data_IF_362025593579
#
_entry.id   IF_362025593579
#
_cell.length_a   1.000
_cell.length_b   1.000
_cell.length_c   1.000
_cell.angle_alpha   90.00
_cell.angle_beta   90.00
_cell.angle_gamma   90.00
#
_symmetry.space_group_name_H-M   'P 1'
#
loop_
_entity.id
_entity.type
_entity.pdbx_description
1 polymer ?
#
# COMPACT_ATOMS: atom_id res chain seq x y z
N UNK A 1 -29.53 29.92 -8.25
CA UNK A 1 -28.80 28.75 -7.53
C UNK A 1 -28.07 27.93 -7.75
N UNK A 2 -26.86 27.41 -7.92
CA UNK A 2 -26.06 26.73 -8.84
C UNK A 2 -26.14 25.22 -8.35
N UNK A 3 -26.88 24.50 -9.19
CA UNK A 3 -27.09 23.51 -9.43
C UNK A 3 -26.39 22.38 -8.42
N UNK A 4 -27.11 21.77 -7.14
CA UNK A 4 -26.38 20.94 -6.30
C UNK A 4 -25.24 20.11 -6.80
N UNK A 5 -26.31 19.11 -7.57
CA UNK A 5 -25.38 18.21 -8.61
C UNK A 5 -24.07 18.78 -9.16
N UNK A 6 -23.66 20.17 -9.61
CA UNK A 6 -22.42 20.56 -10.20
C UNK A 6 -21.33 20.80 -8.76
N UNK A 7 -22.02 20.56 -8.18
CA UNK A 7 -20.72 20.87 -6.73
C UNK A 7 -20.60 19.62 -6.02
N UNK A 8 -21.57 18.31 -6.21
CA UNK A 8 -21.15 17.21 -5.71
C UNK A 8 -20.26 16.52 -6.57
N UNK A 9 -20.37 16.80 -8.02
CA UNK A 9 -19.39 15.96 -9.06
C UNK A 9 -17.92 16.84 -8.85
N UNK A 10 -17.46 18.20 -8.69
CA UNK A 10 -16.40 18.43 -8.46
C UNK A 10 -16.18 17.91 -7.11
N UNK A 11 -16.73 18.18 -5.78
CA UNK A 11 -16.13 17.09 -5.21
C UNK A 11 -15.66 15.75 -5.29
N UNK A 12 -16.67 15.29 -5.59
CA UNK A 12 -16.05 13.43 -6.05
C UNK A 12 -14.47 13.38 -6.59
N UNK A 13 -14.18 14.42 -7.46
CA UNK A 13 -13.45 14.67 -8.77
C UNK A 13 -12.54 15.04 -8.16
N UNK A 14 -12.11 15.93 -6.86
CA UNK A 14 -11.25 15.97 -6.07
C UNK A 14 -10.54 14.83 -5.57
N UNK A 15 -11.43 14.70 -4.78
CA UNK A 15 -11.44 13.56 -4.16
C UNK A 15 -10.40 12.35 -4.73
N UNK A 16 -10.74 11.82 -5.60
CA UNK A 16 -10.22 10.88 -6.46
C UNK A 16 -8.73 11.23 -6.65
N UNK A 17 -8.18 11.90 -6.53
CA UNK A 17 -7.08 13.19 -7.23
C UNK A 17 -6.55 13.07 -6.23
N UNK A 18 -6.87 13.67 -5.20
CA UNK A 18 -6.00 13.43 -3.67
C UNK A 18 -5.95 12.14 -3.37
N UNK A 19 -6.49 11.25 -3.40
CA UNK A 19 -6.83 9.55 -3.43
C UNK A 19 -5.66 9.15 -3.96
N UNK A 20 -5.44 9.27 -5.47
CA UNK A 20 -4.63 8.88 -6.74
C UNK A 20 -2.90 9.54 -6.12
N UNK A 21 -2.70 10.91 -5.69
CA UNK A 21 -1.64 11.13 -5.01
C UNK A 21 -1.45 10.37 -3.88
N UNK A 22 -2.12 10.32 -2.68
CA UNK A 22 -1.67 10.53 -1.55
C UNK A 22 -1.42 7.88 -1.77
N UNK A 23 -2.72 7.64 -2.49
CA UNK A 23 -2.14 6.36 -3.10
C UNK A 23 -0.69 6.30 -3.56
N UNK A 24 -0.92 7.24 -4.73
CA UNK A 24 0.34 6.63 -4.89
C UNK A 24 2.17 6.69 -4.09
N UNK A 25 1.85 7.04 -3.21
CA UNK A 25 3.18 7.43 -2.01
C UNK A 25 2.83 6.56 -1.12
N UNK A 26 1.45 5.73 -0.26
CA UNK A 26 1.29 5.35 0.94
C UNK A 26 1.50 3.50 0.53
N UNK A 27 0.66 3.59 -0.82
CA UNK A 27 1.14 2.11 -1.59
C UNK A 27 2.56 1.47 -0.97
N UNK A 28 3.17 2.17 -2.18
CA UNK A 28 4.72 1.54 -2.26
C UNK A 28 5.30 1.82 -1.01
N UNK A 29 5.38 2.49 -0.04
CA UNK A 29 5.53 2.70 1.14
C UNK A 29 4.79 1.53 2.10
N UNK A 30 3.71 0.93 1.75
CA UNK A 30 3.04 0.38 2.83
C UNK A 30 3.57 -1.27 1.70
N UNK A 31 3.98 -1.61 0.35
CA UNK A 31 4.78 -2.51 -0.09
C UNK A 31 6.04 -2.54 0.84
N UNK A 32 6.47 -1.76 0.98
CA UNK A 32 8.23 -2.01 1.31
C UNK A 32 8.09 -2.16 2.89
N UNK A 33 7.34 -1.90 3.81
CA UNK A 33 6.90 -1.54 5.07
C UNK A 33 6.79 -3.45 5.28
N UNK A 34 5.94 -3.93 4.43
CA UNK A 34 5.08 -5.12 4.30
C UNK A 34 6.11 -6.33 4.07
N UNK A 35 7.13 -6.07 2.96
CA UNK A 35 8.09 -6.84 2.72
C UNK A 35 9.31 -7.12 3.72
N UNK A 36 9.69 -6.12 4.26
CA UNK A 36 10.84 -6.28 5.34
C UNK A 36 10.22 -6.61 6.65
N UNK A 37 9.13 -6.62 7.58
CA UNK A 37 8.47 -7.22 8.18
C UNK A 37 8.15 -8.55 7.93
N UNK A 38 7.92 -8.92 6.41
CA UNK A 38 7.38 -10.33 6.26
C UNK A 38 8.55 -11.44 7.04
N UNK A 39 9.64 -10.99 6.53
CA UNK A 39 10.57 -12.03 7.89
C UNK A 39 10.78 -11.98 8.79
N UNK A 40 9.76 -11.95 9.47
CA UNK A 40 9.31 -11.69 10.88
C UNK A 40 8.52 -12.99 11.90
N UNK A 41 9.01 -13.29 12.70
CA UNK A 41 8.15 -14.21 13.35
C UNK A 41 6.73 -13.70 13.10
N UNK A 42 6.29 -12.10 14.03
CA UNK A 42 5.27 -11.44 13.92
C UNK A 42 4.19 -11.48 12.81
N UNK A 43 5.11 -11.47 11.24
CA UNK A 43 3.78 -11.76 10.81
C UNK A 43 3.49 -13.18 10.51
N UNK A 44 4.63 -14.08 10.66
CA UNK A 44 4.37 -15.88 10.57
C UNK A 44 3.13 -16.26 11.40
N UNK A 45 3.51 -15.33 12.87
CA UNK A 45 1.73 -16.03 14.16
C UNK A 45 0.98 -15.00 13.59
N UNK A 46 0.66 -14.08 13.43
CA UNK A 46 -0.19 -13.10 12.49
C UNK A 46 -1.00 -13.77 12.05
N UNK A 47 -0.17 -14.67 10.70
CA UNK A 47 -0.98 -15.66 9.99
C UNK A 47 -1.19 -16.66 10.01
N UNK A 48 -0.55 -17.38 11.22
CA UNK A 48 -0.82 -18.65 11.61
C UNK A 48 -2.38 -19.18 11.63
N UNK A 49 -3.08 -18.46 12.10
CA UNK A 49 -4.64 -19.08 11.70
C UNK A 49 -5.15 -18.56 10.12
N UNK A 50 -4.80 -17.94 9.59
CA UNK A 50 -5.13 -18.41 7.69
C UNK A 50 -4.61 -19.31 7.21
N UNK A 51 -3.31 -19.90 7.81
CA UNK A 51 -2.10 -20.57 6.72
C UNK A 51 -2.14 -22.18 7.23
N UNK A 52 -2.05 -21.80 8.59
CA UNK A 52 -1.40 -23.23 9.36
C UNK A 52 -2.95 -23.99 9.84
N UNK A 53 -3.22 -25.36 9.47
CA UNK A 53 -4.61 -25.78 9.98
C UNK A 53 -3.96 -26.08 11.24
N UNK A 54 -5.71 -26.09 12.10
CA UNK A 54 -5.60 -26.59 13.62
C UNK A 54 -5.02 -27.22 14.07
N UNK A 55 -4.63 -26.50 15.19
CA UNK A 55 -4.15 -27.48 16.17
C UNK A 55 -2.33 -27.41 15.89
N UNK A 56 -1.84 -26.76 14.86
CA UNK A 56 -0.30 -27.01 14.63
C UNK A 56 -0.26 -25.56 14.89
N UNK A 57 1.40 -24.88 14.67
CA UNK A 57 1.62 -23.87 15.12
C UNK A 57 3.17 -23.16 13.94
N UNK A 58 2.74 -22.02 13.35
CA UNK A 58 3.80 -21.49 12.57
C UNK A 58 5.01 -21.60 13.00
N UNK A 59 6.18 -21.61 12.75
CA UNK A 59 7.57 -21.49 13.05
C UNK A 59 8.49 -21.43 11.29
N UNK A 60 9.47 -20.45 11.67
CA UNK A 60 10.19 -20.05 10.60
C UNK A 60 11.62 -21.20 10.67
N UNK A 61 11.63 -21.04 9.25
CA UNK A 61 13.08 -22.70 9.26
C UNK A 61 13.55 -21.90 8.02
N UNK A 62 15.33 -21.82 8.59
CA UNK A 62 16.17 -21.78 7.44
C UNK A 62 16.65 -22.55 7.22
N UNK A 63 17.51 -22.67 5.78
CA UNK A 63 18.30 -23.89 5.21
C UNK A 63 19.10 -23.19 3.68
N UNK A 64 20.26 -23.62 4.09
CA UNK A 64 21.15 -22.86 2.79
C UNK A 64 20.88 -23.49 1.64
N UNK A 65 20.99 -22.41 0.64
CA UNK A 65 20.38 -22.85 -0.46
C UNK A 65 21.78 -22.27 -1.42
N UNK A 66 21.89 -22.23 -3.29
CA UNK A 66 22.74 -21.80 -3.72
C UNK A 66 21.53 -21.00 -4.80
N UNK A 67 22.24 -19.64 -5.26
CA UNK A 67 22.03 -18.62 -5.91
C UNK A 67 22.63 -18.83 -7.03
N UNK A 68 22.48 -17.60 -8.11
CA UNK A 68 23.29 -17.67 -9.09
C UNK A 68 23.69 -15.87 -9.49
N UNK A 69 25.45 -15.99 -9.15
CA UNK A 69 25.35 -14.88 -10.15
C UNK A 69 24.93 -14.01 -11.19
N UNK A 70 25.26 -12.87 -11.42
CA UNK A 70 25.14 -12.73 -12.82
C UNK A 70 26.03 -13.04 -14.03
N UNK A 71 27.20 -13.60 -13.24
CA UNK A 71 28.03 -14.41 -14.57
C UNK A 71 27.25 -16.13 -14.08
N UNK A 72 26.38 -16.50 -13.84
CA UNK A 72 26.25 -17.85 -13.41
C UNK A 72 27.32 -18.49 -12.48
N UNK A 73 27.68 -18.05 -11.74
CA UNK A 73 28.38 -19.16 -10.64
C UNK A 73 27.65 -19.19 -9.23
N UNK A 74 27.97 -20.12 -8.81
CA UNK A 74 27.03 -20.54 -7.62
C UNK A 74 27.74 -19.70 -6.26
N UNK A 75 26.53 -19.07 -5.96
CA UNK A 75 26.57 -18.32 -4.31
C UNK A 75 25.81 -19.48 -3.51
N UNK A 76 26.72 -18.65 -2.45
CA UNK A 76 25.57 -19.58 -1.26
C UNK A 76 24.18 -18.38 -0.61
N UNK A 77 23.50 -19.04 -0.51
CA UNK A 77 21.96 -17.56 -0.01
C UNK A 77 21.52 -18.74 0.89
N UNK A 78 20.52 -17.94 1.59
CA UNK A 78 19.57 -18.40 2.92
C UNK A 78 18.36 -18.44 1.89
N UNK A 79 17.87 -19.92 2.22
CA UNK A 79 16.17 -19.25 2.02
C UNK A 79 14.66 -19.76 3.41
N UNK A 80 14.19 -18.68 3.44
CA UNK A 80 13.47 -18.54 4.58
C UNK A 80 11.74 -19.50 4.66
N UNK A 81 11.36 -20.23 5.01
CA UNK A 81 10.41 -20.91 5.01
C UNK A 81 9.24 -20.97 5.99
N UNK A 82 8.20 -20.82 5.77
CA UNK A 82 7.01 -20.88 7.27
C UNK A 82 6.49 -22.76 6.86
N UNK A 83 6.83 -23.09 8.74
CA UNK A 83 6.21 -24.42 8.55
C UNK A 83 5.47 -24.12 9.32
N UNK A 84 4.14 -25.22 9.35
CA UNK A 84 3.17 -25.61 10.45
C UNK A 84 3.31 -26.99 10.75
N UNK A 85 3.61 -26.57 12.16
CA UNK A 85 4.32 -28.28 12.74
C UNK A 85 3.14 -28.79 14.06
N UNK A 86 2.92 -29.53 14.19
CA UNK A 86 2.16 -30.08 14.71
C UNK A 86 2.51 -30.45 16.20
N UNK A 87 1.64 -31.11 17.42
CA UNK A 87 2.22 -31.15 19.03
C UNK A 87 2.96 -32.27 18.66
N UNK A 88 3.37 -32.98 17.80
CA UNK A 88 4.49 -34.04 18.12
C UNK A 88 6.01 -33.49 17.09
N UNK A 89 5.72 -32.05 16.69
CA UNK A 89 6.60 -32.02 16.11
C UNK A 89 7.28 -32.50 14.71
N UNK A 90 5.77 -32.73 13.90
CA UNK A 90 5.68 -32.92 12.75
C UNK A 90 5.41 -31.94 11.61
N UNK A 91 5.87 -31.68 10.71
CA UNK A 91 6.15 -30.82 9.89
C UNK A 91 4.68 -30.52 8.80
N UNK A 92 3.33 -30.42 9.07
CA UNK A 92 1.95 -30.98 8.17
C UNK A 92 1.95 -30.00 6.85
N UNK A 93 2.50 -28.54 6.95
CA UNK A 93 2.66 -27.95 5.90
C UNK A 93 3.67 -26.91 5.88
N UNK A 94 4.11 -26.83 4.20
CA UNK A 94 5.08 -25.70 4.18
C UNK A 94 4.62 -24.59 3.22
N UNK A 95 5.01 -23.89 3.29
CA UNK A 95 4.71 -22.42 3.00
C UNK A 95 6.06 -21.38 2.73
N UNK A 96 6.37 -21.62 1.69
CA UNK A 96 7.62 -20.55 1.28
C UNK A 96 7.56 -19.67 0.72
N UNK A 97 6.41 -18.79 0.53
CA UNK A 97 6.21 -17.86 -0.20
C UNK A 97 5.23 -16.68 -0.11
N UNK A 98 3.78 -17.23 0.49
CA UNK A 98 2.45 -16.93 0.26
C UNK A 98 2.09 -16.31 1.37
N UNK A 99 2.47 -16.66 2.42
CA UNK A 99 2.24 -15.85 3.72
C UNK A 99 3.31 -14.27 3.79
N UNK A 100 4.05 -14.39 3.09
CA UNK A 100 4.82 -13.42 2.93
C UNK A 100 4.10 -12.18 1.82
N UNK A 101 3.39 -12.29 0.53
CA UNK A 101 2.27 -12.00 0.01
C UNK A 101 1.35 -11.53 0.29
N UNK A 102 0.29 -12.52 1.54
CA UNK A 102 -0.55 -11.69 1.94
C UNK A 102 -0.01 -11.02 2.81
N UNK A 103 0.86 -10.88 4.03
CA UNK A 103 1.06 -10.14 4.96
C UNK A 103 1.68 -8.65 3.98
N UNK A 104 2.15 -8.60 3.04
CA UNK A 104 2.86 -7.93 2.27
C UNK A 104 1.00 -6.73 1.77
N UNK A 105 0.40 -7.75 1.37
CA UNK A 105 -1.24 -7.02 1.26
C UNK A 105 -1.70 -6.40 1.83
N UNK A 106 -2.18 -7.15 3.19
CA UNK A 106 -2.34 -6.67 4.16
C UNK A 106 -1.91 -5.29 4.51
N UNK A 107 -0.68 -4.80 4.69
CA UNK A 107 0.20 -3.70 5.10
C UNK A 107 -0.09 -2.84 4.01
N UNK A 108 0.03 -2.74 2.72
CA UNK A 108 -0.37 -2.18 1.73
C UNK A 108 -1.81 -2.16 1.66
N UNK A 109 -2.88 -2.70 1.88
CA UNK A 109 -4.32 -2.51 2.12
C UNK A 109 -4.78 -1.66 3.14
N UNK A 110 -3.92 -1.30 4.55
CA UNK A 110 -4.04 -0.86 5.13
C UNK A 110 -3.25 0.80 4.63
N UNK A 111 -2.44 0.60 3.99
CA UNK A 111 -1.76 1.85 3.68
C UNK A 111 -3.36 2.80 2.37
N UNK A 112 -3.61 2.03 1.60
CA UNK A 112 -4.23 2.35 0.96
C UNK A 112 -6.15 2.78 1.56
N UNK A 113 -6.40 2.25 2.94
CA UNK A 113 -7.63 2.55 3.74
C UNK A 113 -7.26 3.83 3.55
N UNK A 114 -5.49 4.28 4.70
CA UNK A 114 -5.56 5.41 5.57
C UNK A 114 -5.69 6.25 4.17
N UNK A 115 -5.08 6.18 3.01
CA UNK A 115 -4.98 7.28 1.90
C UNK A 115 -6.69 7.63 1.20
N UNK A 116 -7.92 6.53 1.50
CA UNK A 116 -8.87 7.20 1.43
C UNK A 116 -9.91 7.84 2.25
N UNK A 117 -9.04 7.79 3.50
CA UNK A 117 -9.96 8.41 4.70
C UNK A 117 -8.94 9.88 4.88
N UNK A 118 -7.74 9.84 4.51
CA UNK A 118 -6.83 11.23 4.28
C UNK A 118 -7.72 12.01 3.62
N UNK A 119 -7.67 11.59 1.82
CA UNK A 119 -8.45 12.07 1.14
C UNK A 119 -9.34 12.83 1.23
N UNK A 120 -10.20 11.71 1.78
CA UNK A 120 -11.46 12.13 2.43
C UNK A 120 -11.53 13.90 3.19
N UNK A 121 -10.91 13.85 4.08
CA UNK A 121 -10.60 15.01 5.02
C UNK A 121 -10.00 15.96 4.15
N UNK A 122 -9.02 15.94 3.43
CA UNK A 122 -8.34 17.04 2.27
C UNK A 122 -9.18 17.20 1.50
N UNK A 123 -10.01 16.66 0.97
CA UNK A 123 -11.07 17.49 0.11
C UNK A 123 -11.57 18.12 -0.09
N UNK A 124 -11.71 18.70 0.74
CA UNK A 124 -12.21 20.49 1.59
C UNK A 124 -11.67 21.30 1.05
N UNK A 125 -10.73 21.44 1.80
CA UNK A 125 -9.11 21.95 2.01
C UNK A 125 -8.94 22.14 0.53
N UNK A 126 -8.58 21.33 0.12
CA UNK A 126 -8.11 21.18 -1.46
C UNK A 126 -8.96 22.27 -2.61
N UNK A 127 -10.57 21.78 -2.45
CA UNK A 127 -11.18 22.19 -3.40
C UNK A 127 -11.12 24.02 -3.27
N UNK A 128 -10.99 24.38 -1.97
CA UNK A 128 -11.26 25.73 -1.78
C UNK A 128 -9.86 26.53 -2.39
N UNK A 129 -8.79 25.37 -1.88
CA UNK A 129 -7.20 26.25 -2.99
C UNK A 129 -7.62 26.00 -4.39
N UNK A 130 -7.90 25.35 -4.81
CA UNK A 130 -7.83 24.99 -6.41
C UNK A 130 -9.33 26.18 -6.50
N UNK A 131 -10.40 26.27 -5.77
CA UNK A 131 -11.34 27.37 -6.23
C UNK A 131 -10.63 29.12 -6.31
N UNK A 132 -9.37 29.17 -4.80
CA UNK A 132 -8.61 30.16 -4.89
C UNK A 132 -8.16 30.63 -6.60
N UNK A 133 -7.13 29.26 -6.63
CA UNK A 133 -6.14 29.86 -7.78
C UNK A 133 -7.07 29.99 -8.79
N UNK A 134 -8.20 28.80 -10.01
CA UNK A 134 -8.78 29.28 -10.23
C UNK A 134 -9.34 30.99 -10.60
N UNK A 135 -9.66 31.50 -9.32
CA UNK A 135 -10.61 33.29 -9.41
C UNK A 135 -8.93 34.05 -9.50
N UNK A 136 -7.83 33.70 -9.51
CA UNK A 136 -6.66 34.75 -9.32
C UNK A 136 -5.92 34.56 -10.77
N UNK A 137 -6.11 33.14 -11.36
CA UNK A 137 -5.94 33.39 -12.94
C UNK A 137 -6.85 34.19 -13.83
N UNK A 138 -7.95 34.04 -13.53
CA UNK A 138 -9.36 34.66 -14.38
C UNK A 138 -9.39 36.16 -14.12
N UNK A 139 -8.62 36.56 -13.10
CA UNK A 139 -8.78 37.90 -12.67
C UNK A 139 -7.35 38.36 -13.29
N UNK A 140 -6.37 37.79 -14.00
CA UNK A 140 -5.20 38.22 -14.66
C UNK A 140 -5.60 38.34 -15.92
N UNK A 141 -6.05 37.48 -16.60
CA UNK A 141 -6.74 37.19 -17.66
C UNK A 141 -7.56 38.74 -18.21
N UNK A 142 -8.33 38.89 -17.23
CA UNK A 142 -8.94 40.46 -17.86
C UNK A 142 -8.24 41.27 -17.40
N UNK A 143 -7.33 41.46 -16.84
CA UNK A 143 -6.52 42.60 -16.55
C UNK A 143 -5.97 42.76 -18.29
N UNK A 144 -5.06 41.58 -18.81
CA UNK A 144 -4.43 41.45 -19.99
C UNK A 144 -5.76 42.26 -21.25
N UNK A 145 -6.52 42.22 -21.08
CA UNK A 145 -7.88 42.64 -21.65
C UNK A 145 -8.37 43.91 -22.08
N UNK A 146 -7.67 44.72 -20.53
CA UNK A 146 -8.43 46.31 -20.44
C UNK A 146 -7.42 47.42 -21.21
N UNK A 147 -5.93 46.74 -21.63
CA UNK A 147 -5.13 47.37 -21.84
C UNK A 147 -5.46 48.09 -23.33
N UNK A 148 -5.67 49.17 -23.88
CA UNK A 148 -5.92 49.60 -24.84
C UNK A 148 -4.63 50.17 -25.72
N UNK A 149 -4.59 49.70 -26.75
CA UNK A 149 -3.59 49.38 -27.90
C UNK A 149 -3.62 51.27 -28.01
#
# INVERSE_FOLDING_TARGET
>A
MKPTRTGAISGCLIWFIVFGILGSCLVPAGMMIGGFTSVTDFAMQTLEPLICPDGTTAKSRSYATTTNDEFGNPQPSTAYVMQCIDANGDVIKEDPVVYSFVWIGIVSGIGLILAGFLAFALAAPAGVLIGRLKNRDQKEDYTKNIEPR
#
